data_IF_262154010909
#
_entry.id   IF_262154010909
#
_cell.length_a   1.000
_cell.length_b   1.000
_cell.length_c   1.000
_cell.angle_alpha   90.00
_cell.angle_beta   90.00
_cell.angle_gamma   90.00
#
_symmetry.space_group_name_H-M   'P 1'
#
loop_
_entity.id
_entity.type
_entity.pdbx_description
1 polymer ?
#
# COMPACT_ATOMS: atom_id res chain seq x y z
N UNK A 1 -4.32 -50.74 43.61
CA UNK A 1 -4.67 -49.73 43.36
C UNK A 1 -4.05 -48.67 43.59
N UNK A 2 -2.98 -48.64 42.29
CA UNK A 2 -2.22 -47.52 42.41
C UNK A 2 -0.85 -47.89 41.50
N UNK A 3 -1.74 -47.10 40.33
CA UNK A 3 -0.57 -47.07 39.35
C UNK A 3 0.37 -46.14 39.00
N UNK A 4 1.39 -46.27 38.98
CA UNK A 4 2.81 -45.55 39.24
C UNK A 4 2.43 -45.06 37.72
N UNK A 5 2.47 -43.56 37.41
CA UNK A 5 2.72 -43.06 36.49
C UNK A 5 4.19 -42.10 36.42
N UNK A 6 5.08 -42.74 35.81
CA UNK A 6 6.40 -42.73 35.72
C UNK A 6 6.67 -41.23 34.76
N UNK A 7 6.78 -40.01 34.81
CA UNK A 7 7.21 -39.11 33.86
C UNK A 7 8.54 -39.30 33.91
N UNK A 8 8.76 -39.62 32.46
CA UNK A 8 10.17 -38.99 31.79
C UNK A 8 10.06 -37.73 31.69
N UNK A 9 11.19 -36.98 32.53
CA UNK A 9 11.47 -35.50 31.85
C UNK A 9 12.69 -35.96 30.86
N UNK A 10 12.14 -35.08 29.69
CA UNK A 10 13.46 -35.22 28.47
C UNK A 10 13.75 -33.60 29.08
N UNK A 11 14.36 -33.54 29.72
CA UNK A 11 15.91 -32.19 29.99
C UNK A 11 16.37 -32.00 28.83
N UNK A 12 16.08 -30.80 27.96
CA UNK A 12 17.19 -30.86 26.77
C UNK A 12 17.67 -29.15 27.47
N UNK A 13 19.07 -29.42 28.06
CA UNK A 13 19.82 -28.46 28.28
C UNK A 13 20.09 -28.09 27.12
N UNK A 14 19.70 -27.28 26.13
CA UNK A 14 20.81 -26.89 25.11
C UNK A 14 21.36 -25.53 25.30
N UNK A 15 22.85 -25.68 25.95
CA UNK A 15 24.09 -25.24 26.04
C UNK A 15 24.15 -23.81 24.68
N UNK A 16 23.35 -22.76 25.14
CA UNK A 16 23.53 -21.33 24.69
C UNK A 16 25.19 -21.01 24.96
N UNK A 17 26.25 -21.57 23.88
CA UNK A 17 26.97 -21.20 24.02
C UNK A 17 27.25 -19.97 23.01
N UNK A 18 28.29 -18.62 23.48
CA UNK A 18 28.56 -17.25 23.21
C UNK A 18 29.04 -17.68 21.71
N UNK A 19 28.65 -17.23 20.36
CA UNK A 19 29.58 -16.93 19.60
C UNK A 19 29.82 -15.87 18.95
N UNK A 20 29.99 -14.85 19.74
CA UNK A 20 30.40 -13.23 19.76
C UNK A 20 31.26 -13.37 18.01
N UNK A 21 31.07 -13.20 16.87
CA UNK A 21 31.99 -13.49 15.85
C UNK A 21 31.90 -11.63 15.69
N UNK A 22 32.95 -11.08 15.66
CA UNK A 22 32.97 -9.78 15.73
C UNK A 22 33.48 -9.99 13.92
N UNK A 23 32.53 -9.19 13.03
CA UNK A 23 32.29 -8.99 11.63
C UNK A 23 32.75 -8.07 11.37
N UNK A 24 34.06 -7.52 11.69
CA UNK A 24 34.36 -6.52 11.11
C UNK A 24 34.20 -5.84 9.65
N UNK A 25 33.85 -4.81 9.57
CA UNK A 25 33.25 -3.90 8.08
C UNK A 25 34.49 -3.79 7.41
N UNK A 26 34.44 -4.38 6.21
CA UNK A 26 35.54 -4.34 5.24
C UNK A 26 35.20 -2.75 4.64
N UNK A 27 35.63 -1.82 4.81
CA UNK A 27 36.04 -1.05 4.10
C UNK A 27 35.95 -0.80 2.85
N UNK A 28 34.88 -0.63 1.96
CA UNK A 28 35.10 -0.33 0.31
C UNK A 28 35.88 0.61 0.24
N UNK A 29 37.12 0.64 -0.21
CA UNK A 29 37.28 1.67 -0.63
C UNK A 29 36.89 2.28 -2.08
N UNK A 30 36.37 3.45 -1.78
CA UNK A 30 35.88 4.33 -2.96
C UNK A 30 36.60 4.83 -3.66
N UNK A 31 37.52 4.07 -5.05
CA UNK A 31 38.14 4.71 -5.71
C UNK A 31 37.43 5.54 -6.57
N UNK A 32 37.66 7.22 -6.36
CA UNK A 32 36.81 8.13 -7.27
C UNK A 32 37.82 8.39 -8.80
N UNK A 33 37.10 7.65 -9.20
CA UNK A 33 37.67 7.65 -10.77
C UNK A 33 36.71 9.18 -10.85
N UNK A 34 38.13 10.00 -10.89
CA UNK A 34 37.76 11.54 -11.82
C UNK A 34 38.32 11.00 -13.47
N UNK A 35 36.82 11.45 -14.58
CA UNK A 35 37.66 11.29 -15.74
C UNK A 35 36.63 10.79 -17.10
N UNK A 36 35.42 11.36 -17.26
CA UNK A 36 35.62 11.96 -19.03
C UNK A 36 35.07 12.60 -19.04
N UNK A 37 35.23 14.21 -19.62
CA UNK A 37 34.72 14.93 -20.80
C UNK A 37 33.82 14.22 -22.29
N UNK A 38 32.49 14.60 -22.36
CA UNK A 38 32.12 14.08 -24.14
C UNK A 38 31.44 14.82 -24.02
N UNK A 39 31.67 15.96 -24.29
CA UNK A 39 31.10 16.88 -25.31
C UNK A 39 30.72 15.87 -26.91
N UNK A 40 29.55 15.35 -26.83
CA UNK A 40 29.17 14.49 -28.06
C UNK A 40 27.91 14.66 -28.38
N UNK A 41 27.59 16.08 -29.29
CA UNK A 41 26.99 16.39 -30.61
C UNK A 41 25.98 15.06 -30.88
N UNK A 42 24.81 15.25 -30.74
CA UNK A 42 23.75 14.46 -30.95
C UNK A 42 23.22 15.02 -32.48
N UNK A 43 23.60 14.81 -33.69
CA UNK A 43 23.00 15.16 -34.69
C UNK A 43 21.73 14.10 -35.18
N UNK A 44 20.88 13.58 -35.68
CA UNK A 44 20.21 12.72 -36.81
C UNK A 44 19.40 11.81 -35.80
N UNK A 45 18.06 12.52 -36.43
CA UNK A 45 17.16 11.79 -37.55
C UNK A 45 17.10 10.86 -37.02
N UNK A 46 16.33 9.69 -36.58
CA UNK A 46 15.74 8.60 -37.23
C UNK A 46 14.71 8.31 -37.39
N UNK A 47 13.45 8.04 -38.42
CA UNK A 47 12.37 7.78 -39.12
C UNK A 47 12.18 6.47 -38.49
N UNK A 48 11.03 6.37 -37.96
CA UNK A 48 10.74 5.04 -37.61
C UNK A 48 9.81 4.08 -38.74
N UNK A 49 10.64 3.49 -39.20
CA UNK A 49 9.52 2.58 -40.28
C UNK A 49 8.09 2.14 -39.66
N UNK A 50 6.83 2.23 -40.28
CA UNK A 50 6.08 1.38 -40.02
C UNK A 50 6.40 -0.40 -40.43
N UNK A 51 6.35 -0.97 -39.62
CA UNK A 51 6.66 -2.74 -40.15
C UNK A 51 4.88 -2.62 -39.98
N UNK A 52 4.46 -3.18 -40.93
CA UNK A 52 3.31 -3.77 -41.35
C UNK A 52 3.43 -5.44 -41.43
N UNK A 53 3.41 -5.86 -40.00
CA UNK A 53 2.75 -7.38 -40.34
C UNK A 53 2.07 -7.95 -40.75
N UNK A 54 1.75 -8.58 -42.10
CA UNK A 54 0.79 -9.15 -42.99
C UNK A 54 0.17 -10.53 -42.10
N UNK A 55 -0.76 -10.76 -41.35
CA UNK A 55 -1.10 -11.99 -40.91
C UNK A 55 -1.65 -13.15 -42.27
N UNK A 56 -0.68 -13.88 -42.12
CA UNK A 56 -1.37 -15.36 -43.22
C UNK A 56 -1.71 -16.44 -42.10
N UNK A 57 -3.00 -16.46 -41.91
CA UNK A 57 -3.31 -17.83 -41.89
C UNK A 57 -2.67 -19.12 -42.18
N UNK A 58 -2.57 -20.30 -42.21
CA UNK A 58 -3.66 -21.12 -42.40
C UNK A 58 -3.81 -22.80 -40.74
N UNK A 59 -4.88 -23.08 -41.08
CA UNK A 59 -5.63 -24.26 -40.49
C UNK A 59 -4.84 -24.94 -39.26
N UNK A 60 -5.48 -25.55 -38.28
CA UNK A 60 -6.72 -26.19 -38.30
C UNK A 60 -6.33 -27.09 -37.58
N UNK A 61 -7.67 -27.25 -36.59
CA UNK A 61 -8.26 -28.69 -35.80
C UNK A 61 -9.24 -28.56 -35.41
N UNK A 62 -10.24 -29.09 -35.64
CA UNK A 62 -11.81 -29.18 -35.88
C UNK A 62 -11.58 -30.37 -34.52
N UNK A 63 -12.56 -29.98 -33.64
CA UNK A 63 -12.89 -30.78 -32.29
C UNK A 63 -14.38 -30.69 -32.35
N UNK A 64 -15.39 -29.95 -32.68
CA UNK A 64 -16.47 -29.64 -32.32
C UNK A 64 -17.37 -31.11 -31.99
N UNK A 65 -17.11 -31.29 -30.71
CA UNK A 65 -18.87 -31.79 -30.44
C UNK A 65 -19.28 -31.28 -29.03
N UNK A 66 -20.41 -30.44 -29.16
CA UNK A 66 -21.20 -30.73 -28.61
C UNK A 66 -22.28 -29.89 -28.36
N UNK A 67 -23.56 -30.85 -28.25
CA UNK A 67 -24.96 -30.56 -29.41
C UNK A 67 -25.85 -28.99 -28.59
N UNK A 68 -26.23 -28.87 -29.47
CA UNK A 68 -26.85 -27.49 -29.95
C UNK A 68 -28.53 -28.19 -29.61
N UNK A 69 -29.64 -27.10 -28.52
CA UNK A 69 -31.15 -26.85 -28.76
C UNK A 69 -30.86 -25.92 -27.13
N UNK A 70 -31.72 -24.68 -26.98
CA UNK A 70 -32.83 -24.82 -27.37
C UNK A 70 -33.40 -23.29 -27.85
N UNK A 71 -33.96 -22.67 -29.28
CA UNK A 71 -34.64 -21.54 -29.42
C UNK A 71 -35.62 -21.01 -28.83
N UNK A 72 -35.71 -20.19 -28.42
CA UNK A 72 -36.98 -18.91 -28.59
C UNK A 72 -37.17 -17.72 -28.09
N UNK A 73 -37.10 -16.89 -29.20
CA UNK A 73 -37.35 -15.43 -29.25
C UNK A 73 -38.45 -14.86 -27.98
N UNK A 74 -38.83 -13.62 -27.91
CA UNK A 74 -38.98 -12.79 -28.46
C UNK A 74 -38.50 -11.22 -28.20
N UNK A 75 -37.84 -10.62 -29.53
CA UNK A 75 -38.60 -8.92 -29.90
C UNK A 75 -38.97 -7.90 -28.59
N UNK A 76 -38.36 -6.57 -28.48
CA UNK A 76 -39.41 -5.68 -28.26
C UNK A 76 -39.63 -5.28 -27.14
N UNK A 77 -38.63 -3.70 -26.84
CA UNK A 77 -39.34 -2.71 -25.63
C UNK A 77 -38.91 -1.66 -27.01
N UNK A 78 -39.83 -0.81 -27.02
CA UNK A 78 -39.44 0.65 -27.92
C UNK A 78 -38.92 2.30 -26.74
N UNK A 79 -38.25 2.53 -27.01
CA UNK A 79 -37.46 3.79 -26.94
C UNK A 79 -39.13 4.48 -26.20
N UNK A 80 -39.03 5.30 -24.98
CA UNK A 80 -39.61 6.19 -24.04
C UNK A 80 -38.34 6.71 -23.31
N UNK A 81 -38.36 8.52 -24.19
CA UNK A 81 -37.69 8.86 -23.50
C UNK A 81 -37.80 8.99 -22.19
N UNK A 82 -36.79 9.02 -21.01
CA UNK A 82 -36.86 9.87 -20.13
C UNK A 82 -36.10 11.06 -20.36
N UNK A 83 -36.28 12.29 -20.35
CA UNK A 83 -36.35 13.84 -20.20
C UNK A 83 -35.12 14.40 -19.07
N UNK A 84 -34.04 14.65 -19.34
CA UNK A 84 -33.08 15.26 -18.48
C UNK A 84 -33.72 15.71 -17.67
N UNK A 85 -33.71 16.30 -16.28
CA UNK A 85 -34.29 16.49 -15.55
C UNK A 85 -33.29 17.48 -15.10
N UNK A 86 -32.48 18.90 -15.64
CA UNK A 86 -31.54 19.62 -14.47
C UNK A 86 -31.74 18.98 -13.16
N UNK A 87 -31.59 17.87 -12.72
CA UNK A 87 -31.30 17.80 -10.98
C UNK A 87 -30.13 19.29 -10.19
N UNK A 88 -31.31 19.97 -9.86
CA UNK A 88 -30.39 21.29 -9.03
C UNK A 88 -29.13 20.34 -8.23
N UNK A 89 -28.24 20.12 -8.49
CA UNK A 89 -27.11 19.64 -7.07
C UNK A 89 -26.65 20.70 -6.31
N UNK A 90 -28.01 20.73 -5.40
CA UNK A 90 -27.59 21.27 -4.54
C UNK A 90 -26.35 20.55 -3.95
N UNK A 91 -25.22 21.55 -3.87
CA UNK A 91 -24.18 21.08 -2.73
C UNK A 91 -24.26 20.94 -1.18
N UNK A 92 -24.69 19.62 -1.30
CA UNK A 92 -25.04 19.38 0.08
C UNK A 92 -23.80 19.72 0.83
N UNK A 93 -22.99 20.85 1.03
CA UNK A 93 -21.83 20.81 2.29
C UNK A 93 -22.44 20.03 2.98
N UNK A 94 -21.81 18.70 3.28
CA UNK A 94 -21.98 17.78 4.36
C UNK A 94 -21.46 18.52 5.75
N UNK A 95 -22.60 18.71 6.16
CA UNK A 95 -22.09 19.69 7.17
C UNK A 95 -20.67 18.90 7.99
N UNK A 96 -19.91 19.46 8.47
CA UNK A 96 -18.82 18.74 9.08
C UNK A 96 -19.47 18.21 10.58
N UNK A 97 -19.88 17.39 10.54
CA UNK A 97 -20.19 16.65 11.59
C UNK A 97 -18.70 16.70 12.70
N UNK A 98 -18.74 17.66 13.67
CA UNK A 98 -17.03 17.89 14.63
C UNK A 98 -17.32 16.61 15.42
N UNK A 99 -16.91 15.46 14.70
CA UNK A 99 -16.20 14.20 15.18
C UNK A 99 -15.79 14.44 16.75
N UNK A 100 -16.76 14.76 17.54
CA UNK A 100 -16.40 15.11 19.28
C UNK A 100 -15.19 13.60 19.87
N UNK A 101 -14.17 14.26 19.35
CA UNK A 101 -12.84 13.08 19.49
C UNK A 101 -12.96 12.81 20.75
N UNK A 102 -13.59 11.73 21.38
CA UNK A 102 -13.85 10.67 22.83
C UNK A 102 -12.02 10.39 22.47
N UNK A 103 -11.52 10.46 23.09
CA UNK A 103 -9.95 10.45 23.54
C UNK A 103 -9.91 9.32 24.09
N UNK A 104 -10.51 8.24 23.70
CA UNK A 104 -10.08 6.72 23.87
C UNK A 104 -8.35 6.68 23.15
N UNK A 105 -7.27 7.43 23.49
CA UNK A 105 -6.34 7.12 22.88
C UNK A 105 -6.19 5.79 22.32
N UNK A 106 -6.08 5.32 21.25
CA UNK A 106 -5.84 4.13 20.59
C UNK A 106 -5.00 4.55 20.28
N UNK A 107 -3.65 3.63 19.94
CA UNK A 107 -2.36 3.81 19.47
C UNK A 107 -2.58 3.68 17.98
N UNK A 108 -3.19 4.79 17.38
CA UNK A 108 -2.45 4.90 15.79
C UNK A 108 -1.11 5.60 15.47
N UNK A 109 -0.49 5.16 14.44
CA UNK A 109 0.80 5.57 14.17
C UNK A 109 0.34 6.87 13.81
N UNK A 110 -1.06 7.57 13.44
CA UNK A 110 -0.87 8.80 12.69
C UNK A 110 -2.33 9.07 13.23
N UNK A 111 -1.70 10.00 14.27
CA UNK A 111 -3.17 10.61 15.26
C UNK A 111 -4.08 11.22 14.76
N UNK A 112 -4.08 12.06 13.54
CA UNK A 112 -5.14 12.67 12.80
C UNK A 112 -5.64 11.79 11.60
N UNK A 113 -5.26 10.96 11.64
CA UNK A 113 -6.07 10.24 10.55
C UNK A 113 -7.35 9.06 11.62
N UNK A 114 -8.23 8.81 11.02
CA UNK A 114 -9.00 7.17 11.59
C UNK A 114 -9.30 6.56 10.27
N UNK A 115 -9.96 5.53 10.69
CA UNK A 115 -9.70 4.20 9.71
C UNK A 115 -10.61 4.40 8.15
N UNK A 116 -10.53 5.10 7.33
CA UNK A 116 -11.13 5.01 6.21
C UNK A 116 -10.85 6.80 5.55
N UNK A 117 -9.84 7.43 6.62
CA UNK A 117 -9.81 8.56 5.87
C UNK A 117 -8.70 8.82 4.66
N UNK A 118 -8.50 9.79 4.01
CA UNK A 118 -8.14 9.36 2.77
C UNK A 118 -6.26 10.03 3.06
N UNK A 119 -5.77 9.24 2.86
CA UNK A 119 -4.27 9.91 2.93
C UNK A 119 -3.39 10.05 2.00
N UNK A 120 -2.28 11.07 2.50
CA UNK A 120 -1.87 12.31 1.69
C UNK A 120 -0.48 11.34 0.86
N UNK A 121 0.22 12.06 0.16
CA UNK A 121 1.57 11.24 -0.16
C UNK A 121 2.38 11.51 0.25
N UNK A 122 2.79 12.27 1.29
CA UNK A 122 3.93 12.21 2.51
C UNK A 122 3.33 11.45 3.54
N UNK A 123 2.70 10.81 3.88
CA UNK A 123 1.83 9.97 4.66
C UNK A 123 2.10 8.31 4.42
N UNK A 124 2.61 8.42 3.19
CA UNK A 124 2.82 7.25 2.24
C UNK A 124 4.25 6.93 1.80
N UNK A 125 4.76 5.64 2.13
CA UNK A 125 5.59 5.40 1.23
C UNK A 125 5.83 4.87 -0.05
N UNK A 126 6.41 5.34 -1.12
CA UNK A 126 5.91 4.56 -2.29
C UNK A 126 7.22 4.35 -3.13
N UNK A 127 7.50 3.35 -3.41
CA UNK A 127 8.01 2.63 -3.83
C UNK A 127 8.10 2.22 -5.20
N UNK A 128 9.21 2.31 -6.22
CA UNK A 128 8.96 2.38 -7.67
C UNK A 128 8.73 0.98 -8.11
N UNK A 129 9.68 0.29 -7.98
CA UNK A 129 9.84 -0.86 -7.97
C UNK A 129 9.01 -1.93 -7.32
N UNK A 130 7.80 -2.96 -8.08
CA UNK A 130 6.81 -3.64 -7.59
C UNK A 130 7.44 -4.91 -6.85
N UNK A 131 8.90 -5.37 -7.36
CA UNK A 131 9.26 -5.76 -6.51
C UNK A 131 9.99 -5.92 -4.91
N UNK A 132 10.53 -4.63 -5.06
CA UNK A 132 11.42 -4.31 -3.92
C UNK A 132 10.24 -3.89 -3.12
N UNK A 133 8.86 -3.30 -3.52
CA UNK A 133 7.68 -2.49 -2.79
C UNK A 133 7.20 -4.07 -2.18
N UNK A 134 6.78 -5.21 -2.91
CA UNK A 134 6.65 -6.85 -2.13
C UNK A 134 7.45 -6.75 -1.51
N UNK A 135 8.61 -7.39 -1.29
CA UNK A 135 9.31 -7.55 0.05
C UNK A 135 9.68 -6.65 0.98
N UNK A 136 9.05 -5.26 0.79
CA UNK A 136 9.61 -4.32 2.21
C UNK A 136 8.08 -3.96 2.66
N UNK A 137 6.59 -4.31 1.95
CA UNK A 137 5.62 -5.01 2.61
C UNK A 137 5.25 -6.22 3.69
N UNK A 138 5.97 -7.39 2.88
CA UNK A 138 5.87 -8.82 3.32
C UNK A 138 6.94 -8.42 4.94
N UNK A 139 7.63 -7.76 4.48
CA UNK A 139 8.56 -7.78 5.84
C UNK A 139 8.31 -6.67 7.25
N UNK A 140 7.01 -5.45 6.44
CA UNK A 140 6.70 -4.90 7.51
C UNK A 140 5.50 -4.83 7.90
N UNK A 141 4.38 -5.49 7.16
CA UNK A 141 3.11 -5.61 7.52
C UNK A 141 2.93 -6.96 8.06
N UNK A 142 2.32 -6.74 9.46
CA UNK A 142 2.19 -7.57 10.24
C UNK A 142 0.89 -7.13 10.69
N UNK A 143 -0.10 -8.22 11.42
CA UNK A 143 -1.04 -8.50 11.83
C UNK A 143 -1.45 -7.25 12.93
N UNK A 144 -2.23 -6.14 12.95
CA UNK A 144 -3.18 -5.35 13.65
C UNK A 144 -1.58 -4.24 12.91
N UNK A 145 -1.19 -4.26 12.20
CA UNK A 145 0.14 -3.02 11.36
C UNK A 145 -1.09 -2.22 10.54
N UNK A 146 -0.92 -0.89 10.75
CA UNK A 146 -1.63 0.34 9.93
C UNK A 146 -0.47 0.59 8.33
N UNK A 147 -1.55 0.64 7.74
CA UNK A 147 -1.33 0.73 6.12
C UNK A 147 -2.39 1.63 5.72
N UNK A 148 -2.02 2.18 4.14
CA UNK A 148 -2.62 2.19 3.07
C UNK A 148 -2.99 1.71 2.45
N UNK A 149 -4.60 1.71 2.23
CA UNK A 149 -5.30 0.50 1.30
C UNK A 149 -6.11 1.46 0.04
N UNK A 150 -5.80 0.76 -1.53
CA UNK A 150 -6.15 1.61 -2.38
C UNK A 150 -7.82 1.28 -2.15
N UNK A 151 -8.66 2.26 -2.43
CA UNK A 151 -9.97 2.29 -3.10
C UNK A 151 -10.58 2.07 -4.59
N UNK A 152 -11.61 1.44 -4.77
CA UNK A 152 -11.97 1.12 -5.87
C UNK A 152 -11.97 2.78 -6.48
N UNK A 153 -12.12 3.76 -6.65
CA UNK A 153 -11.92 5.19 -6.86
C UNK A 153 -10.61 5.19 -7.46
N UNK A 154 -9.58 4.72 -6.68
CA UNK A 154 -7.79 5.10 -6.75
C UNK A 154 -7.66 5.79 -5.87
N UNK A 155 -8.53 6.02 -4.82
CA UNK A 155 -7.87 6.97 -3.47
C UNK A 155 -7.45 5.73 -2.52
N UNK A 156 -6.38 6.34 -1.61
CA UNK A 156 -5.35 5.74 -0.73
C UNK A 156 -6.78 5.93 0.60
N UNK A 157 -6.74 4.80 1.50
CA UNK A 157 -7.41 5.62 2.83
C UNK A 157 -6.80 4.30 3.65
N UNK A 158 -6.55 5.02 5.27
CA UNK A 158 -5.87 4.26 6.06
C UNK A 158 -6.82 3.53 7.01
N UNK A 159 -6.05 1.83 7.03
CA UNK A 159 -6.49 0.62 6.91
C UNK A 159 -5.58 0.54 8.46
N UNK A 160 -6.40 -0.81 8.75
CA UNK A 160 -5.00 -1.67 9.65
C UNK A 160 -5.32 -3.02 9.37
N UNK A 161 -4.46 -3.72 9.46
CA UNK A 161 -3.84 -5.23 8.72
C UNK A 161 -5.15 -6.06 10.41
N UNK A 162 -6.29 -6.64 9.63
CA UNK A 162 -6.87 -7.65 10.28
C UNK A 162 -5.97 -9.38 10.50
N UNK A 163 -5.31 -9.67 9.46
CA UNK A 163 -5.21 -11.37 9.43
C UNK A 163 -3.87 -10.62 7.90
N UNK A 164 -2.69 -11.53 8.08
CA UNK A 164 -1.96 -11.92 6.77
C UNK A 164 -1.36 -13.21 6.74
N UNK A 165 -1.90 -13.80 5.94
CA UNK A 165 -1.26 -14.98 5.50
C UNK A 165 0.17 -15.01 4.67
N UNK A 166 0.69 -15.61 3.88
CA UNK A 166 1.97 -16.11 2.86
C UNK A 166 1.12 -15.27 1.53
N UNK A 167 -0.47 -15.48 1.28
CA UNK A 167 -0.84 -15.83 0.25
C UNK A 167 -1.89 -14.68 -0.06
N UNK A 168 -2.25 -13.82 0.86
CA UNK A 168 -3.21 -12.90 1.46
C UNK A 168 -3.06 -12.00 2.59
N UNK A 169 -3.79 -10.94 2.41
CA UNK A 169 -3.48 -10.00 3.51
C UNK A 169 -5.44 -9.42 3.67
N UNK A 170 -5.86 -9.16 4.57
CA UNK A 170 -7.22 -8.71 4.57
C UNK A 170 -7.03 -7.55 5.85
N UNK A 171 -7.30 -6.49 5.30
CA UNK A 171 -7.53 -5.11 5.98
C UNK A 171 -8.50 -4.85 6.29
N UNK A 172 -8.99 -4.20 7.49
CA UNK A 172 -10.42 -3.09 8.18
C UNK A 172 -9.71 -2.06 7.93
N UNK A 173 -10.94 -1.45 6.54
CA UNK A 173 -10.60 -0.51 5.95
C UNK A 173 -11.39 1.26 6.49
N UNK A 174 -12.81 1.02 7.55
CA UNK A 174 -13.33 1.80 8.09
C UNK A 174 -13.04 1.20 9.62
N UNK A 175 -14.25 2.01 10.44
CA UNK A 175 -14.43 2.15 11.49
C UNK A 175 -16.02 1.32 11.48
N UNK A 176 -16.73 1.11 10.64
CA UNK A 176 -18.07 -0.20 10.50
C UNK A 176 -17.44 -1.43 9.97
N UNK A 177 -15.85 -1.55 10.35
CA UNK A 177 -15.22 -2.87 10.15
C UNK A 177 -15.39 -3.63 8.58
N UNK A 178 -15.72 -2.43 7.71
CA UNK A 178 -15.65 -2.80 6.28
C UNK A 178 -14.25 -3.54 6.00
N UNK A 179 -13.94 -4.85 5.50
CA UNK A 179 -12.86 -5.37 5.16
C UNK A 179 -12.68 -5.53 3.78
N UNK A 180 -11.14 -5.67 3.41
CA UNK A 180 -10.75 -5.96 1.90
C UNK A 180 -9.14 -6.61 1.99
N UNK A 181 -10.18 -8.45 1.23
CA UNK A 181 -8.82 -9.32 1.31
C UNK A 181 -8.35 -8.67 -0.16
N UNK A 182 -7.08 -9.31 -0.04
CA UNK A 182 -6.03 -8.99 -1.78
C UNK A 182 -5.11 -10.26 -1.42
N UNK A 183 -4.25 -10.52 -2.82
CA UNK A 183 -3.74 -11.58 -3.08
C UNK A 183 -2.27 -10.36 -3.21
N UNK A 184 -1.21 -11.50 -2.60
CA UNK A 184 -0.02 -11.34 -2.63
C UNK A 184 0.59 -10.74 -3.78
N UNK A 185 0.26 -10.92 -5.21
CA UNK A 185 0.66 -10.31 -6.16
C UNK A 185 0.39 -9.02 -6.49
N UNK A 186 -1.25 -8.44 -5.90
CA UNK A 186 -1.36 -7.47 -6.21
C UNK A 186 -1.18 -6.22 -5.01
N UNK A 187 -0.48 -6.84 -4.08
CA UNK A 187 -0.17 -5.62 -2.77
C UNK A 187 0.46 -4.67 -3.23
N UNK A 188 1.40 -4.77 -4.16
CA UNK A 188 2.32 -3.20 -4.14
C UNK A 188 1.39 -2.31 -5.31
N UNK A 189 0.43 -2.68 -5.53
CA UNK A 189 -0.71 -1.73 -6.26
C UNK A 189 -1.67 -1.25 -5.25
N UNK A 190 -2.05 -2.41 -4.41
CA UNK A 190 -3.17 -1.83 -3.28
C UNK A 190 -2.80 -1.60 -1.90
N UNK A 191 -1.89 -1.73 -1.66
CA UNK A 191 -1.02 -1.37 -0.56
C UNK A 191 0.17 -0.77 -0.10
N UNK A 192 0.25 0.72 0.79
CA UNK A 192 1.33 1.36 1.21
C UNK A 192 1.56 1.62 2.37
N UNK A 193 2.67 1.41 2.96
CA UNK A 193 3.03 1.58 4.50
C UNK A 193 3.02 2.75 4.54
N UNK A 194 2.89 3.11 5.85
CA UNK A 194 2.72 4.39 6.56
C UNK A 194 4.11 5.05 6.71
N UNK A 195 4.66 6.21 6.20
CA UNK A 195 6.05 7.27 6.52
C UNK A 195 5.80 7.79 8.01
N UNK A 196 6.34 6.62 9.06
CA UNK A 196 6.36 7.25 9.90
C UNK A 196 7.27 8.43 10.36
N UNK A 197 8.57 8.60 9.43
CA UNK A 197 9.51 9.63 9.60
C UNK A 197 8.70 10.90 8.96
N UNK A 198 7.46 11.19 8.56
CA UNK A 198 6.57 12.05 8.35
C UNK A 198 6.18 12.46 9.38
N UNK A 199 5.64 11.90 10.78
CA UNK A 199 5.28 12.71 12.11
C UNK A 199 6.64 13.62 12.42
N UNK A 200 7.61 12.66 12.66
CA UNK A 200 8.93 13.14 13.75
C UNK A 200 8.87 14.45 12.90
N UNK A 201 9.38 14.68 11.81
CA UNK A 201 9.60 15.96 11.79
C UNK A 201 8.67 16.78 11.87
N UNK A 202 6.86 16.88 12.03
CA UNK A 202 6.58 17.35 12.05
C UNK A 202 6.29 18.37 13.61
N UNK A 203 6.83 17.30 14.57
CA UNK A 203 7.04 17.10 15.96
C UNK A 203 8.36 18.32 16.42
N UNK A 204 8.82 17.86 15.83
CA UNK A 204 10.66 18.77 15.51
C UNK A 204 10.09 20.12 15.10
N UNK A 205 9.34 20.74 13.74
CA UNK A 205 9.09 21.74 14.09
C UNK A 205 8.05 22.40 14.57
N UNK A 206 7.27 21.68 15.36
CA UNK A 206 6.44 22.21 16.25
C UNK A 206 7.31 22.96 17.40
N UNK A 207 8.03 21.79 18.03
CA UNK A 207 9.08 22.28 19.04
C UNK A 207 9.79 23.20 18.67
N UNK A 208 10.61 23.81 17.72
CA UNK A 208 11.09 24.58 17.19
C UNK A 208 10.67 25.96 16.91
N UNK A 209 8.78 25.67 16.53
CA UNK A 209 8.39 27.11 16.73
C UNK A 209 8.04 27.39 18.02
N UNK A 210 7.83 27.03 18.95
CA UNK A 210 7.22 26.92 20.62
C UNK A 210 8.58 27.97 21.16
N UNK A 211 9.86 27.56 20.96
CA UNK A 211 11.07 27.75 21.59
C UNK A 211 11.12 29.47 21.13
N UNK A 212 11.00 29.56 20.25
CA UNK A 212 11.76 31.23 19.03
C UNK A 212 10.50 31.90 19.73
N UNK A 213 9.26 32.07 19.92
CA UNK A 213 7.82 32.61 20.48
C UNK A 213 8.83 33.15 22.03
N UNK A 214 9.08 32.45 22.90
CA UNK A 214 9.08 32.51 24.49
C UNK A 214 10.29 33.50 24.57
N UNK A 215 11.36 33.43 23.63
CA UNK A 215 12.96 34.09 23.97
C UNK A 215 12.41 35.78 23.01
N UNK A 216 11.95 35.97 22.41
CA UNK A 216 11.65 37.34 21.62
C UNK A 216 10.59 38.26 22.88
N UNK A 217 9.86 37.51 24.16
CA UNK A 217 9.11 38.39 24.74
C UNK A 217 9.72 38.13 25.93
N UNK A 218 10.93 38.02 26.28
CA UNK A 218 12.16 37.87 27.41
C UNK A 218 13.00 39.38 26.86
N UNK A 219 13.24 39.74 25.88
CA UNK A 219 13.88 41.05 25.51
C UNK A 219 13.36 42.24 25.16
N UNK A 220 12.00 42.31 25.80
CA UNK A 220 11.46 44.00 26.19
C UNK A 220 11.01 44.02 27.57
N UNK A 221 11.47 43.40 28.57
CA UNK A 221 11.30 43.99 29.49
C UNK A 221 12.98 43.96 30.23
#
# INVERSE_FOLDING_TARGET
MNDDLSYDGNDHGSSFKQALAETRPKHKSFHVARGNDNDGKLTSTRSSSHKSFHAVDPSGNDNDNRPSKTRRSPQGRPNLGRTLRPGNYKSRRRASVESTKSSTARETYLPRLELGDAGSHDDMITENDPQAALELLDNSLEKHSFCFTRRSNGTFTYSIVAEKDDRSITVVVDEIGSTKACLRKDWPANFRLVNKMARQKKLDEKSLRKSTTSGVLSLFD
#
